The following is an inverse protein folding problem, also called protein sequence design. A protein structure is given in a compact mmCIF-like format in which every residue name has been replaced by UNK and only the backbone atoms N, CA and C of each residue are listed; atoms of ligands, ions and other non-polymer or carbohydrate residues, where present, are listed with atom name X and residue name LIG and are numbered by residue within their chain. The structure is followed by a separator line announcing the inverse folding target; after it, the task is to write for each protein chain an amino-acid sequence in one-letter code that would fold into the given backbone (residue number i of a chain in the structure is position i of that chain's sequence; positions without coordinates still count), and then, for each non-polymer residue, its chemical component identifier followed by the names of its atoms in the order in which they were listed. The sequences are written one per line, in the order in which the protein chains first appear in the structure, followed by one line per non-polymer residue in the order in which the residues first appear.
data_IF_808268497837
#
_entry.id   IF_808268497837
#
_cell.length_a   1.000
_cell.length_b   1.000
_cell.length_c   1.000
_cell.angle_alpha   90.00
_cell.angle_beta   90.00
_cell.angle_gamma   90.00
#
_symmetry.space_group_name_H-M   'P 1'
#
loop_
_entity.id
_entity.type
_entity.pdbx_description
1 polymer ?
#
# COMPACT_ATOMS: atom_id res chain seq x y z
N UNK A 1 -5.27 -55.72 -24.83
CA UNK A 1 -5.01 -54.74 -25.82
C UNK A 1 -5.75 -54.03 -26.52
N UNK A 2 -5.93 -52.58 -26.45
CA UNK A 2 -7.17 -52.02 -26.77
C UNK A 2 -6.49 -51.82 -28.20
N UNK A 3 -7.71 -51.76 -29.16
CA UNK A 3 -8.07 -51.29 -30.12
C UNK A 3 -9.21 -50.41 -30.57
N UNK A 4 -9.01 -49.80 -32.18
CA UNK A 4 -9.95 -48.69 -32.13
C UNK A 4 -11.25 -49.73 -32.96
N UNK A 5 -12.22 -48.94 -33.62
CA UNK A 5 -13.12 -49.46 -34.19
C UNK A 5 -13.18 -49.91 -35.47
N UNK A 6 -11.39 -49.88 -36.36
CA UNK A 6 -10.98 -49.85 -37.53
C UNK A 6 -9.78 -51.16 -37.07
N UNK A 7 -9.59 -51.67 -35.87
CA UNK A 7 -8.89 -52.53 -35.41
C UNK A 7 -7.33 -51.82 -35.39
N UNK A 8 -7.12 -50.76 -35.45
CA UNK A 8 -5.82 -50.28 -35.36
C UNK A 8 -5.23 -50.49 -33.80
N UNK A 9 -4.08 -50.77 -33.29
CA UNK A 9 -3.55 -50.36 -31.74
C UNK A 9 -3.54 -49.57 -31.49
N UNK A 10 -4.20 -48.64 -30.16
CA UNK A 10 -4.49 -47.79 -30.12
C UNK A 10 -3.96 -47.63 -28.91
N UNK A 11 -3.13 -46.68 -28.10
CA UNK A 11 -2.67 -46.56 -26.54
C UNK A 11 -3.70 -45.52 -26.37
N UNK A 12 -4.50 -45.75 -24.89
CA UNK A 12 -5.20 -44.83 -24.20
C UNK A 12 -4.33 -43.34 -23.86
N UNK A 13 -5.28 -42.37 -24.28
CA UNK A 13 -4.21 -41.13 -24.20
C UNK A 13 -4.08 -41.08 -22.61
N UNK A 14 -2.74 -40.86 -22.06
CA UNK A 14 -2.57 -40.88 -20.78
C UNK A 14 -2.54 -39.27 -20.60
N UNK A 15 -2.68 -38.65 -19.78
CA UNK A 15 -2.84 -37.41 -19.83
C UNK A 15 -1.18 -37.60 -19.41
N UNK A 16 -0.48 -35.55 -19.97
CA UNK A 16 1.07 -36.11 -19.56
C UNK A 16 0.94 -35.00 -18.34
N UNK A 17 1.59 -34.83 -17.53
CA UNK A 17 1.97 -33.85 -16.56
C UNK A 17 3.53 -32.34 -17.15
N UNK A 18 2.16 -31.63 -17.11
CA UNK A 18 2.91 -30.19 -17.86
C UNK A 18 3.06 -29.23 -16.85
N UNK A 19 3.93 -28.52 -16.75
CA UNK A 19 4.22 -26.90 -16.08
C UNK A 19 2.94 -25.81 -16.64
N UNK A 20 1.88 -25.51 -16.33
CA UNK A 20 1.86 -24.21 -17.03
C UNK A 20 1.97 -23.05 -16.58
N UNK A 21 2.14 -22.03 -17.20
CA UNK A 21 2.07 -20.80 -16.58
C UNK A 21 0.97 -20.64 -15.92
N UNK A 22 0.10 -19.72 -15.09
CA UNK A 22 -0.66 -19.38 -14.45
C UNK A 22 -0.84 -17.93 -13.67
N UNK A 23 -1.41 -16.92 -13.95
CA UNK A 23 -2.00 -16.05 -13.25
C UNK A 23 -2.80 -15.34 -12.23
N UNK A 24 -2.39 -14.78 -11.08
CA UNK A 24 -3.54 -14.81 -10.11
C UNK A 24 -3.35 -13.43 -9.83
N UNK A 25 -4.64 -12.59 -9.78
CA UNK A 25 -4.95 -10.93 -9.45
C UNK A 25 -5.28 -11.23 -7.59
N UNK A 26 -4.45 -10.98 -6.75
CA UNK A 26 -4.65 -10.67 -5.46
C UNK A 26 -4.65 -9.17 -5.09
N UNK A 27 -5.78 -8.63 -4.75
CA UNK A 27 -5.78 -7.36 -3.89
C UNK A 27 -5.23 -7.50 -2.28
N UNK A 28 -4.81 -7.07 -1.58
CA UNK A 28 -3.92 -7.17 -0.60
C UNK A 28 -4.38 -5.45 -0.12
N UNK A 29 -4.74 -5.89 1.73
CA UNK A 29 -5.37 -4.55 2.04
C UNK A 29 -4.33 -4.43 3.92
N UNK A 30 -4.30 -3.07 3.87
CA UNK A 30 -3.41 -3.16 5.14
C UNK A 30 -3.77 -3.23 6.48
N UNK A 31 -5.27 -3.09 5.79
CA UNK A 31 -6.14 -3.54 7.13
C UNK A 31 -6.40 -5.22 7.41
N UNK A 32 -5.87 -6.11 6.82
CA UNK A 32 -5.61 -7.78 6.63
C UNK A 32 -4.24 -7.92 7.12
N UNK A 33 -3.78 -7.06 7.76
CA UNK A 33 -2.61 -7.23 8.43
C UNK A 33 -1.74 -8.05 9.92
N UNK A 34 -1.25 -8.58 9.46
CA UNK A 34 -1.03 -9.43 11.34
C UNK A 34 -0.20 -8.45 12.28
N UNK A 35 -1.12 -8.31 13.33
CA UNK A 35 -0.84 -7.34 14.21
C UNK A 35 0.63 -8.12 15.15
N UNK A 36 0.52 -9.42 15.26
CA UNK A 36 1.38 -10.06 16.27
C UNK A 36 2.90 -10.57 15.35
N UNK A 37 2.96 -10.27 14.53
CA UNK A 37 4.32 -10.57 13.39
C UNK A 37 4.46 -9.28 13.02
N UNK A 38 6.23 -9.06 12.80
CA UNK A 38 6.86 -7.45 12.39
C UNK A 38 6.69 -6.36 13.37
N UNK A 39 5.67 -6.98 14.61
CA UNK A 39 5.89 -5.86 15.75
C UNK A 39 6.77 -4.81 15.75
N UNK A 40 7.88 -5.12 15.52
CA UNK A 40 9.13 -4.30 15.69
C UNK A 40 10.03 -4.32 14.11
N UNK A 41 9.70 -3.21 13.50
CA UNK A 41 10.63 -2.66 12.77
C UNK A 41 10.70 -0.32 12.95
N UNK A 42 11.64 -0.15 13.55
CA UNK A 42 11.90 1.45 14.00
C UNK A 42 11.28 2.04 15.11
N UNK A 43 12.00 2.60 16.00
CA UNK A 43 11.02 3.42 16.85
C UNK A 43 10.14 2.70 18.22
N UNK A 44 10.29 1.65 18.03
CA UNK A 44 10.25 0.76 19.19
C UNK A 44 8.26 0.75 19.61
N UNK A 45 7.71 0.88 18.45
CA UNK A 45 6.25 0.58 18.43
C UNK A 45 5.63 -1.05 19.09
N UNK A 46 4.82 -0.58 19.32
CA UNK A 46 4.24 -1.95 19.76
C UNK A 46 3.05 -2.83 19.28
N UNK A 47 2.63 -2.34 17.62
CA UNK A 47 2.00 -2.92 16.61
C UNK A 47 2.20 -2.27 15.82
N UNK A 48 1.81 -3.52 14.54
CA UNK A 48 2.44 -3.27 13.00
C UNK A 48 1.47 -2.35 12.41
N UNK A 49 1.99 -1.39 11.18
CA UNK A 49 1.68 -0.27 11.20
C UNK A 49 1.28 -0.35 9.39
N UNK A 50 0.30 0.65 8.64
CA UNK A 50 0.55 0.63 7.55
C UNK A 50 0.78 0.48 6.70
N UNK A 51 2.94 1.52 6.66
CA UNK A 51 3.66 1.81 6.14
C UNK A 51 5.16 0.64 6.14
N UNK A 52 4.18 -0.61 7.36
CA UNK A 52 5.61 -1.87 7.62
C UNK A 52 4.57 -3.09 8.18
N UNK A 53 3.84 -3.60 7.23
CA UNK A 53 3.22 -4.78 7.83
C UNK A 53 3.58 -6.07 7.01
N UNK A 54 3.09 -6.98 7.66
CA UNK A 54 2.70 -8.79 6.69
C UNK A 54 1.56 -9.09 6.60
N UNK A 55 1.39 -9.62 5.33
CA UNK A 55 -0.32 -9.85 4.85
C UNK A 55 0.23 -12.03 4.69
N UNK A 56 -0.90 -12.57 5.26
CA UNK A 56 -1.03 -13.60 4.47
C UNK A 56 -1.50 -13.81 2.95
N UNK A 57 -1.27 -14.66 2.48
CA UNK A 57 -1.56 -14.75 0.93
C UNK A 57 -3.03 -16.06 1.38
N UNK A 58 -4.22 -15.89 0.61
CA UNK A 58 -5.32 -16.61 0.31
C UNK A 58 -4.43 -18.51 0.67
N UNK A 59 -3.53 -18.70 -0.53
CA UNK A 59 -2.74 -20.00 -0.50
C UNK A 59 -1.39 -19.72 -0.62
N UNK A 60 -0.68 -20.85 -0.08
CA UNK A 60 0.51 -20.58 -0.71
C UNK A 60 0.54 -20.93 -2.16
N UNK A 61 1.28 -19.74 -2.64
CA UNK A 61 2.09 -20.11 -4.76
C UNK A 61 3.18 -20.67 -4.66
N UNK A 62 3.57 -21.33 -5.34
CA UNK A 62 4.58 -22.34 -5.45
C UNK A 62 5.22 -21.77 -6.42
N UNK A 63 6.68 -21.98 -7.29
CA UNK A 63 7.52 -21.82 -8.16
C UNK A 63 6.77 -20.35 -8.95
N UNK A 64 7.21 -19.10 -7.97
CA UNK A 64 6.83 -17.69 -8.63
C UNK A 64 7.61 -17.27 -9.49
N UNK A 65 7.32 -17.51 -10.76
CA UNK A 65 8.18 -17.44 -11.54
C UNK A 65 8.21 -15.12 -12.00
N UNK A 66 6.81 -14.55 -11.32
CA UNK A 66 6.98 -13.06 -11.58
C UNK A 66 6.01 -12.68 -11.01
N UNK A 67 6.22 -11.60 -10.14
CA UNK A 67 5.27 -10.05 -9.69
C UNK A 67 5.16 -8.87 -10.51
N UNK A 68 4.01 -8.69 -10.08
CA UNK A 68 3.58 -7.36 -10.99
C UNK A 68 2.56 -6.32 -10.08
N UNK A 69 2.51 -5.09 -9.98
CA UNK A 69 1.66 -4.10 -9.43
C UNK A 69 0.74 -3.59 -10.28
N UNK A 70 -0.25 -4.13 -9.82
CA UNK A 70 -1.48 -3.77 -11.30
C UNK A 70 -2.14 -2.75 -10.80
N UNK A 71 -2.41 -2.30 -9.38
CA UNK A 71 -3.06 -1.23 -8.92
C UNK A 71 -2.45 -0.48 -7.29
N UNK A 72 -2.54 0.38 -6.97
CA UNK A 72 -2.27 1.02 -5.57
C UNK A 72 -3.38 1.95 -5.02
N UNK A 73 -3.77 1.95 -3.86
CA UNK A 73 -4.49 3.02 -3.52
C UNK A 73 -3.97 3.57 -2.34
N UNK A 74 -3.07 4.61 -1.70
CA UNK A 74 -2.42 4.94 -0.60
C UNK A 74 -2.91 6.03 -0.01
N UNK A 75 -3.38 6.04 1.18
CA UNK A 75 -3.99 7.40 2.22
C UNK A 75 -2.54 8.08 2.40
N UNK A 76 -2.55 9.24 2.01
CA UNK A 76 -1.35 9.77 3.07
C UNK A 76 -1.49 9.60 4.47
N UNK A 77 0.06 9.62 4.74
CA UNK A 77 -0.08 9.06 6.39
C UNK A 77 -0.42 10.24 7.16
N UNK A 78 -1.09 9.83 8.61
CA UNK A 78 -1.80 10.80 9.27
C UNK A 78 -1.67 10.23 11.25
N UNK A 79 -0.07 10.83 11.57
CA UNK A 79 0.11 10.66 12.69
C UNK A 79 -0.52 11.51 13.45
N UNK A 80 -1.48 11.29 14.62
CA UNK A 80 -2.21 12.17 15.23
C UNK A 80 -1.09 12.75 16.14
N UNK A 81 -0.77 13.90 16.48
CA UNK A 81 0.53 14.46 17.20
C UNK A 81 -0.19 15.79 17.78
N UNK A 82 -0.14 16.07 19.46
CA UNK A 82 -0.35 17.32 20.06
C UNK A 82 0.73 18.65 19.41
N UNK A 83 1.85 18.19 18.66
CA UNK A 83 2.69 18.54 17.81
C UNK A 83 2.34 19.17 16.44
N UNK A 84 2.55 20.60 16.11
CA UNK A 84 2.08 20.09 14.30
C UNK A 84 3.50 19.52 13.70
N UNK A 85 3.49 18.15 13.84
CA UNK A 85 4.72 17.49 12.89
C UNK A 85 3.86 17.11 11.70
N UNK A 86 4.83 17.11 10.82
CA UNK A 86 5.17 17.19 9.19
C UNK A 86 4.00 15.61 8.66
N UNK A 87 2.86 16.48 8.24
CA UNK A 87 1.77 15.15 8.08
C UNK A 87 1.49 14.87 6.75
N UNK A 88 1.00 13.79 5.54
CA UNK A 88 1.25 12.92 4.42
C UNK A 88 2.39 13.12 3.75
N UNK A 89 1.96 12.68 2.82
CA UNK A 89 3.29 12.69 1.38
C UNK A 89 3.83 14.30 1.11
N UNK A 90 4.83 14.33 1.26
CA UNK A 90 5.63 15.63 1.53
C UNK A 90 5.67 16.41 0.00
N UNK A 91 5.63 17.24 -0.55
CA UNK A 91 5.85 17.98 -1.28
C UNK A 91 7.84 17.52 -2.30
N UNK A 92 8.22 16.86 -1.17
CA UNK A 92 9.67 16.71 -1.61
C UNK A 92 10.12 15.22 -2.04
N UNK A 93 8.88 14.54 -1.45
CA UNK A 93 8.80 12.87 -1.60
C UNK A 93 8.72 12.81 -3.41
N UNK A 94 9.71 12.33 -4.06
CA UNK A 94 9.38 12.35 -5.79
C UNK A 94 8.51 11.13 -5.42
N UNK A 95 8.68 9.87 -5.27
CA UNK A 95 8.52 8.32 -5.44
C UNK A 95 7.97 7.95 -4.04
N UNK A 96 7.19 6.72 -3.62
CA UNK A 96 6.80 6.74 -3.07
C UNK A 96 7.77 5.10 -3.08
N UNK A 97 8.62 4.54 -2.30
CA UNK A 97 9.17 3.29 -2.93
C UNK A 97 8.31 2.09 -1.75
N UNK A 98 7.74 0.96 -2.74
CA UNK A 98 7.16 -0.32 -2.36
C UNK A 98 8.33 -1.47 -1.99
N UNK A 99 8.82 -2.05 -0.99
CA UNK A 99 9.67 -3.44 -0.82
C UNK A 99 8.67 -3.87 -0.35
N UNK A 100 8.89 -5.40 -1.02
CA UNK A 100 8.77 -6.45 -0.74
C UNK A 100 9.67 -7.81 -0.50
N UNK A 101 9.43 -7.85 0.88
CA UNK A 101 10.89 -8.17 1.77
C UNK A 101 11.38 -9.49 0.82
N UNK A 102 12.41 -9.61 0.52
CA UNK A 102 12.85 -11.09 -0.01
C UNK A 102 12.54 -10.79 -1.51
N UNK A 103 11.79 -10.49 -2.15
CA UNK A 103 11.26 -9.75 -3.60
C UNK A 103 11.58 -9.08 -4.24
N UNK A 104 12.33 -7.98 -3.54
CA UNK A 104 12.72 -7.12 -4.45
C UNK A 104 13.97 -7.40 -5.55
N UNK A 105 13.68 -6.64 -6.72
CA UNK A 105 15.17 -6.74 -7.52
C UNK A 105 15.16 -5.79 -8.76
N UNK A 106 15.01 -4.31 -7.77
CA UNK A 106 15.81 -3.08 -8.10
C UNK A 106 16.60 -2.16 -7.19
N UNK A 107 17.48 -2.23 -8.16
CA UNK A 107 18.33 -1.10 -7.64
C UNK A 107 18.01 0.55 -7.30
N UNK A 108 18.51 1.12 -6.04
CA UNK A 108 18.65 2.18 -5.83
C UNK A 108 20.00 3.37 -6.11
N UNK A 109 19.44 4.23 -6.83
CA UNK A 109 21.03 4.51 -7.73
C UNK A 109 21.53 6.12 -6.92
N UNK A 110 20.34 6.32 -6.37
CA UNK A 110 20.06 7.90 -6.57
C UNK A 110 21.16 8.77 -5.37
N UNK A 111 22.19 9.45 -5.32
CA UNK A 111 23.18 9.76 -4.53
C UNK A 111 21.94 10.13 -3.06
N UNK A 112 22.67 9.44 -2.05
CA UNK A 112 21.91 10.19 -0.68
C UNK A 112 21.17 9.91 -0.37
N UNK A 113 20.02 8.67 -1.37
CA UNK A 113 19.20 8.03 -1.18
C UNK A 113 19.55 6.83 0.13
N UNK A 114 18.77 6.43 0.72
CA UNK A 114 18.19 5.92 2.01
C UNK A 114 19.56 4.52 1.73
N UNK A 115 18.96 3.24 0.19
CA UNK A 115 19.99 2.72 0.15
C UNK A 115 20.50 2.62 -1.02
N UNK A 116 21.26 3.65 -1.32
CA UNK A 116 22.13 4.27 -2.37
C UNK A 116 22.84 2.98 -2.62
N UNK A 117 23.04 2.62 -3.78
CA UNK A 117 24.08 1.44 -4.36
C UNK A 117 23.96 0.18 -3.60
N UNK A 118 22.37 -0.40 -2.87
CA UNK A 118 22.19 -1.30 -2.53
C UNK A 118 21.30 -1.94 -3.77
N UNK A 119 21.54 -3.67 -3.43
CA UNK A 119 21.33 -4.44 -4.89
C UNK A 119 19.86 -4.84 -4.31
N UNK A 120 18.68 -4.89 -5.09
CA UNK A 120 17.44 -5.35 -4.42
C UNK A 120 16.97 -4.65 -3.07
N UNK A 121 17.09 -3.17 -3.28
CA UNK A 121 16.54 -2.67 -2.48
C UNK A 121 15.16 -2.30 -2.29
N UNK A 122 13.92 -2.39 -3.89
CA UNK A 122 12.81 -1.80 -3.95
C UNK A 122 12.05 -3.21 -4.82
N UNK A 123 10.50 -3.07 -4.97
CA UNK A 123 10.26 -3.89 -5.64
C UNK A 123 9.33 -2.92 -6.67
N UNK A 124 8.67 -1.90 -6.56
CA UNK A 124 7.78 -1.15 -7.23
C UNK A 124 7.87 0.46 -6.83
N UNK A 125 7.87 1.49 -7.53
CA UNK A 125 8.10 2.80 -7.38
C UNK A 125 6.92 3.36 -7.99
N UNK A 126 6.09 4.29 -7.09
CA UNK A 126 5.34 4.79 -7.05
C UNK A 126 5.13 6.53 -7.12
N UNK A 127 5.33 7.33 -8.53
CA UNK A 127 4.79 8.30 -8.36
C UNK A 127 4.39 9.42 -7.43
N UNK A 128 4.90 10.45 -7.08
CA UNK A 128 3.99 11.31 -5.97
C UNK A 128 3.48 12.45 -6.34
N UNK A 129 2.97 12.08 -8.12
CA UNK A 129 2.56 13.39 -8.62
C UNK A 129 1.29 13.96 -8.21
N UNK A 130 0.41 13.24 -7.46
CA UNK A 130 -0.71 13.66 -6.59
C UNK A 130 -0.55 14.21 -4.85
N UNK A 131 0.54 14.25 -4.58
CA UNK A 131 0.55 14.24 -3.19
C UNK A 131 0.64 15.38 -2.78
N UNK A 132 0.08 16.56 -2.55
CA UNK A 132 -0.60 17.98 -2.20
C UNK A 132 -1.00 17.76 -1.20
N UNK A 133 -1.45 17.83 0.72
CA UNK A 133 -2.25 18.04 1.06
C UNK A 133 -3.10 19.21 0.80
N UNK A 134 -4.54 19.49 0.16
CA UNK A 134 -4.22 20.28 -1.19
C UNK A 134 -5.22 21.00 -0.36
N UNK A 135 -5.73 21.42 0.60
CA UNK A 135 -6.44 22.51 1.76
C UNK A 135 -5.57 22.21 3.24
N UNK A 136 -4.94 22.66 3.89
CA UNK A 136 -4.55 22.75 4.99
C UNK A 136 -4.88 24.09 5.74
N UNK A 137 -5.97 24.35 6.68
CA UNK A 137 -6.06 25.64 6.90
C UNK A 137 -5.53 25.09 8.74
N UNK A 138 -5.01 26.24 8.99
CA UNK A 138 -4.83 26.41 10.66
C UNK A 138 -5.14 26.95 11.28
N UNK A 139 -5.61 25.75 12.46
CA UNK A 139 -6.55 26.22 13.80
C UNK A 139 -6.67 27.20 14.49
N UNK A 140 -7.58 28.19 14.72
CA UNK A 140 -7.08 29.25 15.84
C UNK A 140 -6.69 28.82 17.00
N UNK A 141 -5.47 29.55 17.69
CA UNK A 141 -4.90 29.41 18.83
C UNK A 141 -5.50 29.92 20.15
N UNK A 142 -6.56 30.44 20.23
CA UNK A 142 -6.74 30.63 21.29
C UNK A 142 -7.87 29.49 21.90
N UNK A 143 -7.50 29.26 23.36
CA UNK A 143 -8.48 28.15 24.02
C UNK A 143 -9.67 28.73 24.20
N UNK A 144 -11.00 27.72 23.57
CA UNK A 144 -11.79 28.44 23.74
C UNK A 144 -12.66 29.21 22.75
N UNK A 145 -11.68 29.43 21.93
CA UNK A 145 -12.20 29.71 20.47
C UNK A 145 -11.52 29.26 18.96
N UNK A 146 -10.62 28.11 19.12
CA UNK A 146 -9.90 27.79 17.82
C UNK A 146 -9.48 26.85 18.31
N UNK A 147 -9.15 26.06 18.58
CA UNK A 147 -8.35 24.51 18.34
C UNK A 147 -9.46 23.06 18.40
N UNK A 148 -10.66 23.57 18.66
CA UNK A 148 -12.05 22.51 19.08
C UNK A 148 -13.24 22.85 20.31
N UNK A 149 -13.41 22.72 20.13
CA UNK A 149 -14.63 22.92 21.36
C UNK A 149 -16.06 22.14 21.13
N UNK A 150 -15.77 20.92 21.95
CA UNK A 150 -17.25 19.76 22.04
C UNK A 150 -18.33 20.57 22.92
N UNK A 151 -19.50 20.21 22.16
CA UNK A 151 -20.60 20.80 22.50
C UNK A 151 -21.67 19.66 22.42
N UNK A 152 -22.51 19.22 22.82
CA UNK A 152 -23.57 17.79 22.86
C UNK A 152 -23.46 16.92 21.74
N UNK A 153 -23.61 17.29 20.68
CA UNK A 153 -22.79 16.00 19.82
C UNK A 153 -22.22 16.69 18.68
N UNK A 154 -21.91 17.95 18.63
CA UNK A 154 -20.96 18.39 17.59
C UNK A 154 -19.39 18.68 18.30
N UNK A 155 -18.38 18.58 17.45
CA UNK A 155 -16.87 19.06 17.98
C UNK A 155 -16.81 20.29 17.09
N UNK A 156 -16.98 21.55 17.31
CA UNK A 156 -16.93 22.93 16.48
C UNK A 156 -15.09 23.33 16.32
N UNK A 157 -14.88 23.64 15.06
CA UNK A 157 -13.46 24.07 14.83
C UNK A 157 -13.27 25.27 14.02
N UNK A 158 -12.73 26.45 14.65
CA UNK A 158 -12.75 27.16 14.11
C UNK A 158 -11.30 27.59 13.39
N UNK A 159 -11.18 28.24 12.14
CA UNK A 159 -9.78 28.43 11.69
C UNK A 159 -9.09 29.77 11.11
N UNK A 160 -8.14 29.80 11.17
CA UNK A 160 -7.55 31.63 11.55
C UNK A 160 -7.88 32.17 10.22
N UNK A 161 -8.52 31.44 8.95
CA UNK A 161 -8.37 32.35 7.65
C UNK A 161 -9.60 31.31 7.01
N UNK A 162 -10.11 32.08 5.64
CA UNK A 162 -11.44 31.20 5.64
C UNK A 162 -10.75 29.77 4.53
N UNK A 163 -11.37 29.01 4.51
CA UNK A 163 -10.68 27.56 4.82
C UNK A 163 -11.68 26.72 3.53
N UNK A 164 -12.53 27.30 2.96
CA UNK A 164 -13.04 26.24 1.51
C UNK A 164 -13.48 25.11 2.11
N UNK A 165 -13.07 24.87 3.39
CA UNK A 165 -14.57 23.15 3.30
C UNK A 165 -15.51 23.25 3.20
N UNK A 166 -16.40 21.87 3.14
CA UNK A 166 -18.03 22.09 2.74
C UNK A 166 -18.28 21.14 3.82
N UNK A 167 -19.91 20.71 4.21
CA UNK A 167 -20.11 19.73 4.55
C UNK A 167 -20.00 18.12 3.90
N UNK A 168 -19.75 16.77 4.39
CA UNK A 168 -19.40 15.50 3.87
C UNK A 168 -18.31 15.35 3.28
N UNK A 169 -17.40 16.66 3.24
CA UNK A 169 -15.84 16.28 3.37
C UNK A 169 -15.23 15.95 4.67
N UNK A 170 -14.07 14.45 3.92
CA UNK A 170 -13.21 13.83 5.28
C UNK A 170 -12.04 15.03 5.06
N UNK A 171 -12.28 15.17 6.40
CA UNK A 171 -10.46 15.84 6.69
C UNK A 171 -10.05 15.25 7.87
N UNK A 172 -8.64 15.70 8.15
CA UNK A 172 -7.91 15.10 9.55
C UNK A 172 -7.70 16.25 9.97
N UNK A 173 -7.53 16.57 11.26
CA UNK A 173 -7.04 17.41 12.09
C UNK A 173 -6.04 16.94 13.40
N UNK A 174 -5.47 17.84 13.38
CA UNK A 174 -4.05 17.30 14.14
C UNK A 174 -3.19 18.57 14.88
N UNK A 175 -2.37 18.30 16.10
CA UNK A 175 -1.20 19.78 16.66
C UNK A 175 -1.95 20.39 17.17
N UNK A 176 -3.34 20.39 17.40
CA UNK A 176 -4.30 20.61 18.80
C UNK A 176 -3.78 20.18 20.33
N UNK A 177 -3.64 21.04 21.43
CA UNK A 177 -3.49 21.15 22.30
C UNK A 177 -3.35 19.90 23.21
N UNK A 178 -5.06 19.64 23.13
CA UNK A 178 -5.48 18.36 23.42
C UNK A 178 -5.75 17.11 22.64
N UNK A 179 -5.13 16.36 22.63
CA UNK A 179 -4.94 15.10 21.72
C UNK A 179 -6.46 14.47 21.26
N UNK A 180 -7.56 14.73 22.24
CA UNK A 180 -8.92 14.17 22.18
C UNK A 180 -9.31 15.06 20.92
N UNK A 181 -8.91 16.16 20.33
CA UNK A 181 -9.67 16.68 19.23
C UNK A 181 -8.66 16.64 18.40
N UNK A 182 -7.86 15.77 18.46
CA UNK A 182 -6.69 15.03 17.16
C UNK A 182 -7.34 14.49 16.84
N UNK A 183 -8.17 14.06 15.37
CA UNK A 183 -8.62 13.08 14.50
C UNK A 183 -8.20 12.85 13.61
N UNK A 184 -8.33 11.59 13.04
CA UNK A 184 -8.25 11.43 11.59
C UNK A 184 -9.43 10.92 10.52
N UNK A 185 -9.55 10.91 9.60
CA UNK A 185 -10.63 10.77 8.08
C UNK A 185 -12.25 11.00 8.78
N UNK A 186 -12.28 12.07 9.25
CA UNK A 186 -13.71 12.44 9.66
C UNK A 186 -14.30 13.03 8.72
N UNK A 187 -15.90 13.13 8.73
CA UNK A 187 -16.16 13.63 8.45
C UNK A 187 -16.88 14.97 8.78
N UNK A 188 -16.82 16.37 7.98
CA UNK A 188 -17.18 17.22 8.16
C UNK A 188 -18.56 17.78 8.66
N UNK A 189 -19.55 18.36 9.35
CA UNK A 189 -21.04 17.58 9.55
C UNK A 189 -21.79 18.23 9.27
N UNK A 190 -21.13 19.71 9.49
CA UNK A 190 -21.93 21.24 8.89
C UNK A 190 -20.65 22.40 8.82
N UNK A 191 -20.86 22.98 7.86
CA UNK A 191 -20.08 24.56 8.17
C UNK A 191 -20.58 25.93 8.31
N UNK A 192 -20.63 26.21 9.45
CA UNK A 192 -21.67 27.14 9.88
C UNK A 192 -21.22 28.67 9.09
N UNK A 193 -20.08 28.75 9.04
CA UNK A 193 -19.49 29.80 8.56
C UNK A 193 -18.31 29.54 7.73
N UNK A 194 -17.60 30.76 7.02
CA UNK A 194 -16.37 30.04 5.93
C UNK A 194 -15.28 30.38 6.76
N UNK A 195 -15.50 30.31 8.13
CA UNK A 195 -14.04 30.21 8.96
C UNK A 195 -14.26 29.11 10.61
N UNK A 196 -15.38 28.46 10.48
CA UNK A 196 -15.57 27.41 11.56
C UNK A 196 -16.27 26.09 10.62
N UNK A 197 -16.21 24.71 10.64
CA UNK A 197 -17.07 23.67 10.81
C UNK A 197 -17.48 23.04 12.40
N UNK A 198 -18.10 21.74 11.63
CA UNK A 198 -18.23 20.86 13.24
C UNK A 198 -18.36 19.21 12.54
N UNK A 199 -17.80 18.29 13.29
CA UNK A 199 -17.49 17.27 13.36
C UNK A 199 -18.68 16.53 13.99
N UNK A 200 -18.87 15.21 13.97
CA UNK A 200 -19.95 14.65 15.08
C UNK A 200 -18.88 14.26 16.14
N UNK A 201 -19.42 14.96 17.43
CA UNK A 201 -18.45 14.77 18.49
C UNK A 201 -17.81 13.66 18.82
N UNK A 202 -16.74 13.57 18.93
CA UNK A 202 -16.21 12.25 19.50
C UNK A 202 -15.06 12.41 20.80
N UNK A 203 -15.39 13.74 21.74
CA UNK A 203 -14.96 14.00 22.79
C UNK A 203 -15.71 14.57 24.03
N UNK A 204 -15.50 14.20 24.90
CA UNK A 204 -16.43 14.34 26.22
C UNK A 204 -16.85 15.93 26.31
N UNK A 205 -18.10 16.34 26.11
CA UNK A 205 -18.29 18.06 26.46
C UNK A 205 -17.99 18.56 27.47
N UNK A 206 -17.83 19.93 26.90
CA UNK A 206 -17.24 20.67 27.66
C UNK A 206 -15.98 20.54 27.68
N UNK A 207 -14.95 19.52 26.64
CA UNK A 207 -13.36 20.23 26.54
C UNK A 207 -13.55 20.84 25.51
N UNK A 208 -12.27 21.70 25.34
CA UNK A 208 -11.88 22.86 24.45
C UNK A 208 -10.32 21.96 24.21
N UNK A 209 -10.34 22.73 22.77
CA UNK A 209 -8.37 22.35 22.69
C UNK A 209 -8.24 23.99 22.03
N UNK A 210 -6.94 24.33 21.71
CA UNK A 210 -6.27 25.55 20.86
C UNK A 210 -5.24 24.79 19.99
N UNK A 211 -5.04 25.54 18.76
CA UNK A 211 -4.47 24.99 17.74
C UNK A 211 -4.48 24.16 17.10
N UNK A 212 -3.42 23.96 16.53
CA UNK A 212 -3.57 22.58 14.96
C UNK A 212 -3.58 23.00 14.07
N UNK A 213 -3.81 21.92 12.84
CA UNK A 213 -4.24 22.25 11.33
C UNK A 213 -5.31 21.03 10.90
N UNK A 214 -5.99 21.58 10.55
CA UNK A 214 -6.97 20.48 9.31
C UNK A 214 -6.33 20.66 8.03
N UNK A 215 -6.70 19.59 7.91
CA UNK A 215 -6.14 19.48 6.48
C UNK A 215 -7.32 18.24 5.69
N UNK A 216 -7.17 18.36 4.13
CA UNK A 216 -7.56 17.52 3.30
C UNK A 216 -6.44 16.11 3.28
N UNK A 217 -6.85 15.18 3.30
CA UNK A 217 -5.96 13.70 3.28
C UNK A 217 -5.57 13.63 1.68
N UNK A 218 -4.37 13.62 1.18
CA UNK A 218 -3.92 13.13 -0.01
C UNK A 218 -4.43 11.56 -0.24
N UNK A 219 -4.83 10.98 -1.15
CA UNK A 219 -4.97 10.05 -1.76
C UNK A 219 -3.54 9.91 -2.78
N UNK A 220 -2.36 8.91 -3.21
CA UNK A 220 -1.73 8.33 -4.13
C UNK A 220 -2.60 7.38 -4.69
N UNK A 221 -2.53 7.29 -6.07
CA UNK A 221 -3.18 6.07 -6.95
C UNK A 221 -1.99 5.88 -7.85
N UNK A 222 -2.14 4.30 -8.07
CA UNK A 222 -1.02 3.81 -8.85
C UNK A 222 -1.97 3.21 -9.91
N UNK A 223 -1.69 2.99 -11.33
CA UNK A 223 -2.36 1.74 -11.90
C UNK A 223 -1.17 2.06 -12.96
N UNK A 224 -0.84 0.72 -13.92
CA UNK A 224 -0.07 0.76 -14.49
C UNK A 224 -0.82 0.95 -16.06
N UNK A 225 -1.32 0.89 -16.41
CA UNK A 225 -1.81 1.49 -17.70
C UNK A 225 -1.67 3.13 -17.46
N UNK A 226 -1.44 3.62 -16.47
CA UNK A 226 -1.25 5.35 -16.54
C UNK A 226 0.05 5.63 -16.12
N UNK A 227 1.09 4.87 -15.63
CA UNK A 227 2.36 4.98 -15.30
C UNK A 227 3.15 3.59 -15.56
N UNK A 228 4.71 3.49 -15.03
CA UNK A 228 5.28 2.86 -15.74
C UNK A 228 4.88 1.79 -15.11
N UNK A 229 4.94 0.43 -15.76
CA UNK A 229 5.11 -1.26 -15.57
C UNK A 229 5.73 -1.55 -14.36
N UNK A 230 5.29 -1.79 -12.94
CA UNK A 230 5.94 -1.86 -11.96
C UNK A 230 6.23 -3.90 -11.98
N UNK A 231 6.78 -4.63 -12.63
CA UNK A 231 7.22 -6.07 -12.41
C UNK A 231 8.34 -6.37 -12.31
N UNK A 232 8.27 -7.31 -11.70
CA UNK A 232 9.44 -8.37 -10.89
C UNK A 232 9.35 -9.81 -11.93
N UNK A 233 10.60 -10.27 -12.34
CA UNK A 233 10.86 -11.83 -12.73
C UNK A 233 11.78 -12.43 -11.94
N UNK A 234 11.55 -13.73 -11.54
CA UNK A 234 12.52 -14.35 -10.58
C UNK A 234 12.82 -15.85 -11.63
N UNK A 235 14.23 -15.79 -11.96
CA UNK A 235 14.82 -16.76 -12.49
C UNK A 235 15.99 -17.19 -11.62
N UNK A 236 16.23 -18.36 -10.62
CA UNK A 236 15.27 -19.24 -10.68
C UNK A 236 13.88 -19.03 -10.31
N UNK A 237 12.49 -19.32 -10.32
CA UNK A 237 11.43 -19.57 -10.03
C UNK A 237 10.99 -19.44 -8.27
N UNK A 238 10.50 -18.08 -7.39
CA UNK A 238 10.89 -18.31 -6.30
C UNK A 238 9.60 -20.11 -5.58
N UNK A 239 10.62 -20.94 -4.93
CA UNK A 239 10.27 -21.87 -4.70
C UNK A 239 8.51 -22.12 -3.75
N UNK A 240 8.06 -21.20 -2.89
CA UNK A 240 7.30 -20.93 -2.23
C UNK A 240 6.82 -19.49 -1.61
N UNK A 241 5.98 -19.46 -2.12
CA UNK A 241 4.95 -17.51 -1.30
C UNK A 241 3.56 -17.95 -0.86
N UNK A 242 3.95 -17.40 0.40
CA UNK A 242 2.75 -17.59 1.72
C UNK A 242 2.54 -16.45 2.04
N UNK A 243 3.29 -15.49 2.36
CA UNK A 243 3.18 -14.48 2.76
C UNK A 243 3.75 -13.41 2.21
N UNK A 244 3.52 -11.73 2.00
CA UNK A 244 4.18 -10.73 1.86
C UNK A 244 4.52 -10.20 2.80
N UNK A 245 5.79 -9.32 2.64
CA UNK A 245 6.28 -8.37 3.85
C UNK A 245 6.04 -6.76 3.25
N UNK A 246 5.32 -5.97 3.69
CA UNK A 246 5.26 -5.16 2.93
C UNK A 246 5.61 -3.87 3.06
N UNK A 247 6.96 -3.08 2.68
CA UNK A 247 7.31 -1.93 3.84
C UNK A 247 7.69 -0.39 2.60
N UNK A 248 6.84 1.08 2.97
CA UNK A 248 6.97 1.59 2.35
C UNK A 248 7.89 2.81 2.63
N UNK A 249 8.97 3.11 1.70
CA UNK A 249 9.59 4.00 1.92
C UNK A 249 9.47 5.40 0.97
N UNK A 250 10.14 6.35 1.47
CA UNK A 250 10.38 7.82 1.03
C UNK A 250 11.44 7.76 0.10
N UNK A 251 11.28 8.36 -1.46
CA UNK A 251 12.69 8.56 -2.29
C UNK A 251 12.37 10.05 -2.02
N UNK A 252 13.48 10.64 -1.60
CA UNK A 252 13.52 12.18 -1.96
C UNK A 252 14.74 12.55 -2.57
N UNK A 253 14.60 14.15 -3.45
CA UNK A 253 15.41 14.41 -4.36
C UNK A 253 16.48 14.52 -3.86
N UNK A 254 18.28 14.63 -4.73
CA UNK A 254 19.52 15.17 -4.00
C UNK A 254 19.76 16.31 -3.48
N UNK A 255 18.55 17.30 -3.73
CA UNK A 255 18.59 18.18 -3.04
C UNK A 255 18.67 18.09 -0.97
N UNK A 256 17.98 16.62 -0.70
CA UNK A 256 17.62 16.54 0.68
C UNK A 256 18.64 15.79 1.40
N UNK A 257 20.12 15.51 0.13
CA UNK A 257 20.72 14.37 0.87
C UNK A 257 21.59 14.70 2.70
N UNK A 258 20.93 15.88 3.04
CA UNK A 258 21.47 16.18 4.52
C UNK A 258 20.57 16.24 5.60
N UNK A 259 19.40 15.92 5.35
CA UNK A 259 18.11 16.18 6.43
C UNK A 259 17.75 15.07 7.47
N UNK A 260 17.82 15.36 8.27
CA UNK A 260 18.38 14.14 9.44
C UNK A 260 16.94 13.31 10.30
N UNK A 261 15.38 13.56 9.26
CA UNK A 261 14.94 12.59 9.31
C UNK A 261 15.17 11.48 8.99
N UNK A 262 14.51 10.19 9.59
CA UNK A 262 15.23 8.91 9.05
C UNK A 262 14.77 8.33 7.88
N UNK A 263 15.70 8.56 6.64
CA UNK A 263 15.71 8.23 5.42
C UNK A 263 16.05 6.78 5.53
N UNK A 264 15.31 5.74 5.76
CA UNK A 264 15.56 4.51 5.66
C UNK A 264 15.00 3.37 6.39
N UNK A 265 13.52 4.32 7.51
CA UNK A 265 12.63 4.03 8.28
C UNK A 265 11.42 3.65 7.17
N UNK A 266 10.91 2.68 7.22
CA UNK A 266 9.20 2.69 6.86
C UNK A 266 8.28 3.82 7.22
N UNK A 267 7.50 4.24 6.45
CA UNK A 267 6.88 5.07 6.59
C UNK A 267 5.84 5.13 7.60
N UNK A 268 5.86 5.81 8.38
CA UNK A 268 5.34 5.37 9.85
C UNK A 268 3.37 6.24 9.06
N UNK A 269 2.52 5.26 8.89
CA UNK A 269 0.99 5.41 8.69
C UNK A 269 0.25 6.03 9.54
N UNK A 270 0.07 5.96 10.60
CA UNK A 270 -1.00 5.61 11.74
C UNK A 270 -2.01 5.62 11.40
N UNK A 271 -3.24 6.41 11.26
CA UNK A 271 -4.46 6.07 10.59
C UNK A 271 -4.74 5.68 9.38
N UNK A 272 -3.95 5.99 8.58
CA UNK A 272 -3.50 5.88 6.92
C UNK A 272 -4.11 4.12 6.58
N UNK A 273 -4.45 3.73 5.52
CA UNK A 273 -4.53 2.75 4.68
C UNK A 273 -4.07 2.80 3.69
N UNK A 274 -3.39 1.56 3.34
CA UNK A 274 -3.55 1.31 2.03
C UNK A 274 -3.54 -0.15 1.49
N UNK A 275 -4.28 -0.29 0.16
CA UNK A 275 -4.47 -1.46 -0.72
C UNK A 275 -3.77 -1.05 -1.85
N UNK A 276 -2.99 -2.64 -2.66
CA UNK A 276 -2.25 -3.00 -3.48
C UNK A 276 -2.88 -4.16 -4.12
N UNK A 277 -3.06 -4.33 -5.56
CA UNK A 277 -3.46 -5.40 -6.69
C UNK A 277 -2.52 -5.76 -7.37
N UNK A 278 -2.08 -7.21 -6.72
CA UNK A 278 -0.42 -7.96 -8.15
C UNK A 278 -1.24 -9.30 -8.50
N UNK A 279 -0.71 -8.99 -9.43
CA UNK A 279 -0.34 -10.69 -10.64
C UNK A 279 0.70 -11.22 -10.07
N UNK A 280 0.37 -12.23 -9.71
CA UNK A 280 1.24 -13.34 -9.68
C UNK A 280 1.35 -14.74 -10.44
N UNK A 281 2.28 -14.44 -11.40
CA UNK A 281 2.45 -15.68 -12.42
C UNK A 281 3.53 -16.50 -11.91
N UNK A 282 2.73 -17.96 -11.74
CA UNK A 282 3.56 -19.75 -11.22
C UNK A 282 3.50 -20.29 -12.14
N UNK A 283 3.99 -21.38 -11.64
CA UNK A 283 3.85 -22.56 -12.60
C UNK A 283 3.39 -23.73 -11.82
N UNK A 284 1.75 -24.06 -12.20
CA UNK A 284 1.31 -25.22 -11.40
C UNK A 284 1.56 -26.61 -12.23
N UNK A 285 1.27 -27.41 -11.77
CA UNK A 285 1.09 -28.85 -12.59
C UNK A 285 -0.05 -29.11 -13.00
N UNK A 286 -0.63 -28.83 -14.42
CA UNK A 286 -1.33 -29.33 -15.02
C UNK A 286 -1.19 -30.53 -16.06
N UNK A 287 -2.11 -31.27 -16.63
CA UNK A 287 -2.01 -32.16 -17.49
C UNK A 287 -2.61 -31.08 -18.85
N UNK A 288 -1.66 -31.91 -19.87
CA UNK A 288 -2.47 -31.57 -21.25
C UNK A 288 -3.78 -32.35 -21.36
N UNK A 289 -4.14 -31.08 -22.32
CA UNK A 289 -5.81 -31.56 -22.92
C UNK A 289 -5.70 -32.30 -23.99
N UNK A 290 -4.84 -32.76 -24.79
CA UNK A 290 -4.20 -33.19 -25.62
C UNK A 290 -4.42 -34.94 -25.77
N UNK A 291 -5.35 -35.94 -26.21
CA UNK A 291 -4.75 -37.20 -26.78
C UNK A 291 -4.01 -36.71 -27.97
N UNK A 292 -2.69 -37.43 -27.63
CA UNK A 292 -1.97 -37.91 -28.60
C UNK A 292 -2.30 -38.80 -29.14
N UNK A 293 -2.69 -39.41 -30.34
CA UNK A 293 -2.25 -40.44 -30.97
C UNK A 293 -1.06 -40.96 -31.48
N UNK A 294 -0.55 -41.91 -31.04
CA UNK A 294 0.60 -42.55 -31.33
C UNK A 294 0.46 -43.85 -31.95
N UNK A 295 0.93 -44.04 -33.27
CA UNK A 295 0.49 -45.40 -33.59
C UNK A 295 1.62 -45.71 -34.02
N UNK A 296 2.08 -47.31 -33.20
CA UNK A 296 3.39 -47.73 -33.41
C UNK A 296 3.35 -48.49 -34.82
N UNK A 297 4.11 -47.45 -35.93
CA UNK A 297 4.49 -48.17 -36.50
C UNK A 297 5.93 -48.61 -35.84
N UNK A 298 6.52 -49.77 -36.12
CA UNK A 298 7.58 -50.43 -35.68
C UNK A 298 8.41 -50.98 -36.92
N UNK A 299 9.28 -49.94 -36.61
CA UNK A 299 10.28 -50.10 -38.26
C UNK A 299 10.40 -51.84 -38.45
N UNK A 300 9.73 -51.85 -39.95
CA UNK A 300 9.77 -53.81 -39.73
C UNK A 300 11.42 -53.83 -40.25
N UNK A 301 11.50 -55.75 -39.44
CA UNK A 301 12.82 -55.75 -39.59
C UNK A 301 13.03 -55.78 -41.42
N UNK A 302 13.83 -55.64 -42.36
CA UNK A 302 14.23 -55.70 -43.24
C UNK A 302 14.79 -57.37 -43.04
N UNK A 303 13.89 -58.07 -43.67
CA UNK A 303 14.10 -59.79 -44.01
C UNK A 303 14.76 -59.42 -45.26
#
# INVERSE_FOLDING_TARGET
MQFDYRGTIVNKSQPVATLRKLTKTLTIDSADRDTGLFVKVNGGATSSDAGDYTVFLPRAYERVTKISLVSAVIQAPVVLSTSATTLGFQPTDTYILLGLEGLNRKDETAPGADRSGHVDSWFAKLANDVGIPQVGSTLAGSAGTGGGASSGTATTYTTLIAHGLFAGQTVCITGTTNALHNVAYVQIATVPSTTTFTINNTVANGQASSGGTVFVPGVLYYNNHTYDDQVVEYSPPISRLQRLHVTLRRHLPPASIATTTPLGAPIVFGAAQNSFTFEIEYLDNGFDDYSSMQTRLSERPSA
#
